data_IF_718269582038
#
_entry.id   IF_718269582038
#
_cell.length_a   1.000
_cell.length_b   1.000
_cell.length_c   1.000
_cell.angle_alpha   90.00
_cell.angle_beta   90.00
_cell.angle_gamma   90.00
#
_symmetry.space_group_name_H-M   'P 1'
#
loop_
_entity.id
_entity.type
_entity.pdbx_description
1 polymer ?
#
# COMPACT_ATOMS: atom_id res chain seq x y z
N UNK A 1 18.41 -11.01 -1.05
CA UNK A 1 18.98 -10.37 -0.09
C UNK A 1 18.83 -11.12 0.75
N UNK A 2 17.99 -11.23 1.34
CA UNK A 2 17.30 -11.89 2.84
C UNK A 2 17.61 -13.30 2.77
N UNK A 3 17.91 -13.75 2.26
CA UNK A 3 18.47 -15.57 2.37
C UNK A 3 20.01 -15.32 1.97
N UNK A 4 20.26 -14.02 1.56
CA UNK A 4 22.24 -14.22 1.41
C UNK A 4 22.42 -13.75 2.30
N UNK A 5 21.76 -13.46 3.91
CA UNK A 5 22.57 -13.08 5.16
C UNK A 5 22.40 -11.52 5.09
N UNK A 6 21.88 -10.75 4.77
CA UNK A 6 21.28 -9.71 4.69
C UNK A 6 20.68 -9.02 5.78
N UNK A 7 21.00 -8.67 7.11
CA UNK A 7 20.53 -8.60 8.33
C UNK A 7 19.30 -7.08 8.62
N UNK A 8 19.86 -6.29 7.93
CA UNK A 8 19.43 -4.78 8.17
C UNK A 8 19.13 -4.10 7.10
N UNK A 9 17.72 -3.17 6.99
CA UNK A 9 17.40 -2.20 6.20
C UNK A 9 17.24 -1.62 6.27
N UNK A 10 17.69 -0.74 5.65
CA UNK A 10 17.64 1.16 5.53
C UNK A 10 16.31 1.45 4.84
N UNK A 11 14.85 1.36 5.13
CA UNK A 11 13.93 2.16 4.70
C UNK A 11 14.03 3.25 4.55
N UNK A 12 14.39 3.92 3.16
CA UNK A 12 14.80 5.23 2.96
C UNK A 12 13.63 5.88 1.84
N UNK A 13 12.81 7.00 2.81
CA UNK A 13 12.15 7.68 2.28
C UNK A 13 12.22 9.13 1.98
N UNK A 14 11.94 9.93 0.82
CA UNK A 14 12.08 10.96 0.48
C UNK A 14 10.89 11.96 0.84
N UNK A 15 11.24 12.76 1.28
CA UNK A 15 10.31 13.97 1.89
C UNK A 15 9.70 14.65 0.78
N UNK A 16 8.55 14.39 0.71
CA UNK A 16 7.56 15.05 -0.47
C UNK A 16 8.01 15.09 -1.96
N UNK A 17 8.42 13.99 -2.10
CA UNK A 17 9.25 13.72 -3.24
C UNK A 17 9.17 14.53 -4.32
N UNK A 18 7.21 14.03 -4.71
CA UNK A 18 6.84 14.60 -6.04
C UNK A 18 6.89 16.35 -6.04
N UNK A 19 6.78 16.94 -4.95
CA UNK A 19 6.50 18.00 -4.68
C UNK A 19 7.84 19.14 -4.85
N UNK A 20 9.10 18.42 -4.53
CA UNK A 20 10.61 19.34 -4.52
C UNK A 20 11.16 18.66 -5.67
N UNK A 21 11.57 17.76 -6.37
CA UNK A 21 12.07 17.66 -7.85
C UNK A 21 12.59 19.34 -8.37
N UNK A 22 13.51 19.53 -8.59
CA UNK A 22 14.10 20.50 -9.44
C UNK A 22 14.29 20.12 -10.76
N UNK A 23 13.49 21.50 -10.78
CA UNK A 23 12.95 21.39 -12.80
C UNK A 23 14.35 21.28 -13.19
N UNK A 24 15.24 22.37 -13.06
CA UNK A 24 16.65 22.76 -13.52
C UNK A 24 17.53 21.54 -13.55
N UNK A 25 17.48 20.64 -12.69
CA UNK A 25 18.36 19.51 -12.05
C UNK A 25 17.77 18.23 -13.17
N UNK A 26 16.41 17.96 -12.84
CA UNK A 26 15.42 17.54 -14.09
C UNK A 26 15.78 17.41 -15.40
N UNK A 27 16.00 18.57 -15.84
CA UNK A 27 16.15 19.15 -17.61
C UNK A 27 17.80 19.04 -17.51
N UNK A 28 18.35 19.12 -17.03
CA UNK A 28 20.45 18.83 -16.93
C UNK A 28 20.38 17.34 -17.16
N UNK A 29 19.31 16.54 -16.46
CA UNK A 29 19.55 15.09 -16.41
C UNK A 29 19.09 14.44 -17.72
N UNK A 30 17.91 15.29 -18.01
CA UNK A 30 17.41 14.75 -19.85
C UNK A 30 18.19 15.08 -20.96
N UNK A 31 19.12 16.46 -20.71
CA UNK A 31 19.91 16.54 -21.81
C UNK A 31 21.14 15.99 -21.58
N UNK A 32 21.50 14.84 -20.97
CA UNK A 32 22.17 13.64 -21.25
C UNK A 32 21.93 12.70 -22.53
N UNK A 33 20.36 12.95 -22.45
CA UNK A 33 20.03 11.91 -23.44
C UNK A 33 19.25 12.17 -24.13
N UNK A 34 18.53 13.89 -23.80
CA UNK A 34 18.17 14.08 -25.20
C UNK A 34 18.78 15.63 -26.22
N UNK A 35 19.12 15.88 -27.07
CA UNK A 35 19.30 16.55 -27.61
C UNK A 35 18.81 17.78 -28.56
N UNK A 36 17.40 17.34 -28.27
CA UNK A 36 16.19 18.18 -29.03
C UNK A 36 15.76 19.11 -28.11
N UNK A 37 16.43 20.43 -28.29
CA UNK A 37 15.82 21.86 -27.37
C UNK A 37 14.41 21.97 -27.56
N UNK A 38 13.94 21.59 -28.19
CA UNK A 38 11.93 21.96 -28.54
C UNK A 38 11.78 20.71 -27.72
N UNK A 39 11.77 19.69 -27.48
CA UNK A 39 11.60 18.42 -26.76
C UNK A 39 11.61 18.77 -25.44
N UNK A 40 12.70 19.87 -24.56
CA UNK A 40 12.98 19.85 -23.61
C UNK A 40 12.37 20.89 -22.87
N UNK A 41 12.34 21.76 -24.04
CA UNK A 41 11.31 22.84 -23.23
C UNK A 41 9.83 22.87 -23.68
N UNK A 42 9.29 21.75 -24.26
CA UNK A 42 8.03 21.27 -24.05
C UNK A 42 7.83 20.71 -22.68
N UNK A 43 8.98 19.65 -22.22
CA UNK A 43 8.80 19.27 -20.69
C UNK A 43 8.64 20.10 -19.65
N UNK A 44 9.49 21.00 -19.73
CA UNK A 44 10.03 22.35 -18.71
C UNK A 44 8.76 23.00 -18.70
N UNK A 45 8.19 23.50 -20.05
CA UNK A 45 6.28 23.93 -19.67
C UNK A 45 5.19 23.12 -19.46
N UNK A 46 6.12 22.13 -19.37
CA UNK A 46 5.27 21.12 -18.82
C UNK A 46 4.78 21.12 -17.36
N UNK A 47 6.11 21.17 -17.11
CA UNK A 47 6.80 21.14 -15.48
C UNK A 47 5.73 22.54 -14.78
N UNK A 48 6.17 23.19 -15.28
CA UNK A 48 5.97 24.47 -14.83
C UNK A 48 4.68 24.85 -15.01
N UNK A 49 3.46 24.19 -16.06
CA UNK A 49 1.64 24.31 -15.77
C UNK A 49 1.15 24.34 -14.68
N UNK A 50 1.78 24.30 -13.49
CA UNK A 50 1.21 24.09 -12.45
C UNK A 50 0.02 23.18 -12.32
N UNK A 51 -0.64 22.99 -10.82
CA UNK A 51 -1.56 22.57 -10.82
C UNK A 51 -2.89 23.50 -10.22
N UNK A 52 -4.27 23.11 -10.86
CA UNK A 52 -5.28 23.86 -10.88
C UNK A 52 -6.16 23.62 -9.44
N UNK A 53 -5.60 24.41 -8.29
CA UNK A 53 -6.53 24.29 -7.14
C UNK A 53 -7.65 25.01 -7.00
N UNK A 54 -9.00 24.93 -6.49
CA UNK A 54 -10.09 25.48 -6.43
C UNK A 54 -10.48 26.57 -7.58
N UNK A 55 -9.99 26.64 -8.81
CA UNK A 55 -10.15 26.97 -9.80
C UNK A 55 -9.18 27.84 -10.10
N UNK A 56 -7.87 28.04 -9.81
CA UNK A 56 -6.83 28.71 -9.76
C UNK A 56 -5.81 28.00 -10.10
N UNK A 57 -5.06 28.08 -11.19
CA UNK A 57 -3.42 27.98 -11.73
C UNK A 57 -2.46 28.40 -10.73
N UNK A 58 -1.87 27.48 -10.25
CA UNK A 58 -0.64 28.15 -9.45
C UNK A 58 0.57 27.97 -10.02
N UNK A 59 1.50 28.30 -10.68
CA UNK A 59 2.96 28.18 -11.56
C UNK A 59 3.88 27.46 -10.40
N UNK A 60 3.75 26.17 -10.65
CA UNK A 60 5.07 25.28 -9.94
C UNK A 60 6.14 25.78 -10.40
N UNK A 61 7.67 25.97 -9.05
CA UNK A 61 8.54 26.69 -9.33
C UNK A 61 9.19 25.23 -9.33
N UNK A 62 8.92 24.48 -8.63
CA UNK A 62 9.63 22.76 -8.17
C UNK A 62 8.50 21.80 -8.28
N UNK A 63 8.84 20.53 -7.76
CA UNK A 63 8.22 19.65 -8.28
C UNK A 63 7.75 18.90 -9.54
N UNK A 64 6.75 17.75 -9.78
CA UNK A 64 6.53 16.89 -10.38
C UNK A 64 4.79 17.25 -10.60
N UNK A 65 3.78 17.44 -11.60
CA UNK A 65 2.40 17.32 -11.05
C UNK A 65 1.98 15.76 -10.54
N UNK A 66 0.87 15.95 -9.41
CA UNK A 66 1.00 14.74 -9.10
C UNK A 66 -0.41 14.04 -10.09
N UNK A 67 -0.29 12.92 -10.73
CA UNK A 67 -1.22 12.41 -11.63
C UNK A 67 -1.01 12.75 -13.06
N UNK A 68 0.05 13.65 -13.56
CA UNK A 68 0.47 14.36 -14.67
C UNK A 68 0.76 12.53 -15.40
N UNK A 69 0.67 12.79 -16.67
CA UNK A 69 1.44 10.97 -17.23
C UNK A 69 2.44 11.14 -17.96
N UNK A 70 2.85 12.08 -17.85
CA UNK A 70 4.97 12.10 -17.50
C UNK A 70 5.28 12.21 -16.32
N UNK A 71 5.03 12.49 -14.83
CA UNK A 71 5.31 12.25 -13.92
C UNK A 71 5.80 10.98 -13.57
N UNK A 72 5.38 10.34 -13.62
CA UNK A 72 5.80 8.93 -12.94
C UNK A 72 7.50 8.39 -14.32
N UNK A 73 7.44 8.79 -15.21
CA UNK A 73 8.39 8.66 -16.19
C UNK A 73 9.86 9.88 -15.62
N UNK A 74 9.27 11.06 -15.30
CA UNK A 74 10.48 12.28 -14.96
C UNK A 74 10.68 11.81 -13.91
N UNK A 75 9.82 11.12 -13.09
CA UNK A 75 10.40 10.76 -11.73
C UNK A 75 11.37 9.57 -11.44
N UNK A 76 11.29 8.64 -12.29
CA UNK A 76 12.03 7.51 -12.39
C UNK A 76 13.57 7.72 -13.29
N UNK A 77 13.47 8.55 -13.97
CA UNK A 77 14.90 9.34 -15.02
C UNK A 77 15.66 10.34 -13.54
N UNK A 78 14.82 10.79 -13.48
CA UNK A 78 15.59 11.61 -12.13
C UNK A 78 16.11 10.73 -10.82
N UNK A 79 15.19 9.76 -10.44
CA UNK A 79 15.69 8.85 -9.27
C UNK A 79 16.69 7.81 -10.25
N UNK A 80 17.02 7.20 -11.28
CA UNK A 80 17.92 6.42 -12.27
C UNK A 80 19.26 6.78 -11.55
N UNK A 81 19.78 8.30 -11.31
CA UNK A 81 20.77 8.78 -10.76
C UNK A 81 21.11 8.53 -9.42
N UNK A 82 20.07 7.91 -8.49
CA UNK A 82 19.98 7.67 -7.40
C UNK A 82 20.75 6.09 -7.74
N UNK A 83 19.87 5.20 -8.21
CA UNK A 83 20.54 3.35 -8.86
C UNK A 83 21.29 3.42 -8.79
N UNK A 84 22.08 4.36 -10.16
CA UNK A 84 23.47 4.31 -10.68
C UNK A 84 24.50 4.65 -9.55
N UNK A 85 24.15 5.56 -8.39
CA UNK A 85 25.40 5.36 -7.42
C UNK A 85 24.96 4.63 -6.42
N UNK A 86 23.87 3.75 -5.97
CA UNK A 86 23.95 2.89 -5.14
C UNK A 86 24.45 1.50 -5.57
N UNK A 87 24.12 1.41 -7.17
CA UNK A 87 25.08 0.15 -8.10
C UNK A 87 26.87 0.71 -8.14
N UNK A 88 27.14 1.52 -7.96
CA UNK A 88 28.75 2.11 -8.09
C UNK A 88 28.97 1.70 -6.96
N UNK A 89 28.41 1.77 -5.94
CA UNK A 89 28.83 0.79 -4.47
C UNK A 89 28.88 0.12 -4.30
N UNK A 90 28.16 -0.70 -4.52
CA UNK A 90 28.15 -2.53 -4.83
C UNK A 90 27.29 -2.35 -3.52
N UNK A 91 26.23 -1.47 -3.23
CA UNK A 91 24.77 -2.07 -2.56
C UNK A 91 24.07 -2.58 -3.25
N UNK A 92 23.02 -3.72 -2.44
CA UNK A 92 21.97 -4.08 -2.62
C UNK A 92 20.92 -3.72 -2.23
N UNK A 93 19.90 -3.33 -3.43
CA UNK A 93 19.16 -2.50 -2.52
C UNK A 93 17.54 -2.53 -4.05
N UNK A 94 16.28 -2.29 -3.43
CA UNK A 94 15.13 -2.36 -4.44
C UNK A 94 14.40 -1.37 -3.93
N UNK A 95 14.09 -0.15 -5.33
CA UNK A 95 13.24 0.70 -5.35
C UNK A 95 12.03 0.43 -6.01
N UNK A 96 10.95 1.03 -5.69
CA UNK A 96 9.64 1.07 -6.73
C UNK A 96 9.06 2.98 -6.07
N UNK A 97 9.28 3.35 -7.44
CA UNK A 97 8.90 5.09 -7.34
C UNK A 97 10.09 5.47 -6.55
N UNK A 98 9.82 6.17 -5.56
CA UNK A 98 10.58 6.97 -4.63
C UNK A 98 10.15 6.00 -3.21
N UNK A 99 10.16 5.19 -2.85
CA UNK A 99 10.25 3.48 -2.14
C UNK A 99 11.42 2.91 -2.13
N UNK A 100 12.31 3.14 -1.08
CA UNK A 100 13.60 2.65 -1.78
C UNK A 100 14.20 1.97 -0.18
N UNK A 101 14.24 0.61 -0.60
CA UNK A 101 15.13 -0.13 0.74
C UNK A 101 16.42 -0.69 0.21
N UNK A 102 17.21 -0.29 1.39
CA UNK A 102 18.99 -0.97 1.07
C UNK A 102 19.19 -1.99 1.95
N UNK A 103 19.74 -2.64 1.72
CA UNK A 103 20.35 -4.23 2.21
C UNK A 103 21.61 -4.07 2.78
N UNK A 104 21.63 -4.31 3.92
CA UNK A 104 23.07 -5.04 5.06
C UNK A 104 23.48 -5.61 5.82
N UNK A 105 24.81 -6.04 5.71
CA UNK A 105 25.24 -7.09 6.72
C UNK A 105 25.23 -6.76 8.34
N UNK A 106 25.35 -5.60 8.78
CA UNK A 106 25.56 -4.94 10.32
C UNK A 106 24.95 -3.43 10.21
N UNK A 107 24.75 -3.34 11.80
CA UNK A 107 23.86 -2.01 11.88
C UNK A 107 24.72 -0.87 11.54
N UNK A 108 25.96 -1.11 11.63
CA UNK A 108 26.81 0.18 11.55
C UNK A 108 27.31 0.41 10.19
N UNK A 109 27.38 -0.84 9.59
CA UNK A 109 27.24 -0.75 7.81
C UNK A 109 25.92 0.29 7.68
N UNK A 110 24.80 -0.36 8.13
CA UNK A 110 23.31 0.65 7.91
C UNK A 110 23.63 2.29 8.01
N UNK A 111 23.66 2.57 9.27
CA UNK A 111 23.73 4.04 9.95
C UNK A 111 24.89 4.61 9.06
N UNK A 112 25.86 3.68 8.67
CA UNK A 112 27.09 4.58 7.95
C UNK A 112 27.00 4.90 6.62
N UNK A 113 25.92 3.54 5.43
CA UNK A 113 25.35 3.91 4.40
C UNK A 113 24.48 5.10 4.75
N UNK A 114 23.18 4.72 5.12
CA UNK A 114 22.29 5.87 5.46
C UNK A 114 22.66 7.22 5.53
N UNK A 115 23.72 7.78 6.70
CA UNK A 115 23.75 9.06 6.26
C UNK A 115 25.08 9.53 5.07
N UNK A 116 25.90 8.41 4.61
CA UNK A 116 26.78 8.83 3.30
C UNK A 116 25.44 8.97 2.21
N UNK A 117 24.48 7.93 1.72
CA UNK A 117 23.09 8.42 0.72
C UNK A 117 22.81 9.86 1.18
N UNK A 118 21.63 10.18 2.44
CA UNK A 118 21.56 10.97 2.61
C UNK A 118 21.95 12.09 2.40
N UNK A 119 22.99 12.19 2.64
CA UNK A 119 24.28 13.10 1.94
C UNK A 119 24.41 13.45 0.52
N UNK A 120 24.41 12.29 -0.35
CA UNK A 120 24.88 12.21 -1.42
C UNK A 120 23.45 13.00 -2.55
N UNK A 121 22.20 11.93 -1.84
CA UNK A 121 21.03 13.15 -1.95
C UNK A 121 20.62 14.43 -2.13
N UNK A 122 20.94 14.87 -1.46
CA UNK A 122 20.73 16.60 -0.57
C UNK A 122 22.34 16.68 -1.57
N UNK A 123 22.61 17.19 -1.81
CA UNK A 123 23.75 17.75 -2.53
C UNK A 123 24.25 17.39 -3.96
N UNK A 124 23.70 16.50 -4.45
CA UNK A 124 23.82 15.27 -6.06
C UNK A 124 22.53 16.28 -6.39
N UNK A 125 21.18 15.50 -5.92
CA UNK A 125 20.02 15.75 -6.46
C UNK A 125 19.33 16.34 -5.70
N UNK A 126 19.25 17.49 -4.90
CA UNK A 126 18.64 18.70 -4.18
C UNK A 126 17.62 17.73 -3.28
N UNK A 127 17.18 16.99 -2.91
CA UNK A 127 16.23 16.29 -1.88
C UNK A 127 16.57 16.10 -0.99
N UNK A 128 15.35 16.13 -0.45
CA UNK A 128 15.67 16.01 1.12
C UNK A 128 15.03 14.59 1.51
N UNK A 129 15.64 13.69 2.39
CA UNK A 129 15.51 12.75 3.32
C UNK A 129 14.54 12.99 4.69
N UNK A 130 13.73 12.57 4.68
CA UNK A 130 12.70 11.79 5.54
C UNK A 130 12.77 11.84 7.14
N UNK A 131 14.07 12.76 7.65
CA UNK A 131 14.28 12.21 9.38
C UNK A 131 13.16 11.51 10.19
N UNK A 132 11.84 11.68 9.81
CA UNK A 132 11.07 11.20 10.27
C UNK A 132 10.66 9.59 10.19
N UNK A 133 10.78 9.34 9.32
CA UNK A 133 10.37 8.08 8.24
C UNK A 133 11.79 7.28 7.69
N UNK A 134 12.51 7.81 7.10
CA UNK A 134 13.38 6.73 6.93
C UNK A 134 14.36 6.83 8.42
N UNK A 135 14.62 4.81 8.59
CA UNK A 135 15.02 4.21 9.42
C UNK A 135 15.72 3.03 9.36
N UNK A 136 16.97 2.25 10.11
CA UNK A 136 17.43 1.14 9.86
C UNK A 136 16.73 0.20 10.74
N UNK A 137 16.20 -0.58 10.23
CA UNK A 137 15.38 -1.54 10.84
C UNK A 137 15.64 -3.30 10.88
N UNK A 138 15.55 -3.80 11.09
CA UNK A 138 15.24 -5.29 11.05
C UNK A 138 14.53 -5.90 10.25
N UNK A 139 14.67 -6.73 9.28
CA UNK A 139 13.61 -7.08 8.20
C UNK A 139 11.83 -7.12 8.49
N UNK A 140 11.87 -7.65 9.23
CA UNK A 140 10.19 -7.71 10.71
C UNK A 140 10.08 -6.46 10.76
N UNK A 141 10.59 -5.30 10.59
CA UNK A 141 10.32 -4.20 11.23
C UNK A 141 9.84 -3.25 10.32
N UNK A 142 11.05 -3.98 8.56
CA UNK A 142 10.79 -3.00 7.50
C UNK A 142 9.08 -3.33 6.66
N UNK A 143 8.62 -2.28 6.29
CA UNK A 143 7.75 -2.32 5.37
C UNK A 143 8.16 -1.31 3.98
N UNK A 144 7.99 -2.48 3.05
CA UNK A 144 7.80 -2.08 1.30
C UNK A 144 7.05 -2.60 0.84
N UNK A 145 6.11 -1.55 0.07
CA UNK A 145 5.33 -1.70 -0.45
C UNK A 145 3.52 -2.22 0.01
N UNK A 146 3.88 -1.57 1.47
CA UNK A 146 2.55 -2.75 2.23
C UNK A 146 2.95 -4.04 2.45
N UNK A 147 4.05 -4.34 2.24
CA UNK A 147 4.87 -5.94 3.04
C UNK A 147 5.93 -6.04 4.14
N UNK A 148 5.05 -6.94 4.86
CA UNK A 148 6.74 -7.04 5.91
C UNK A 148 7.47 -8.31 5.85
N UNK A 149 8.40 -8.12 6.10
CA UNK A 149 8.95 -9.76 5.83
C UNK A 149 9.08 -10.62 7.25
N UNK A 150 9.07 -11.65 7.34
CA UNK A 150 9.52 -13.05 8.35
C UNK A 150 10.16 -14.05 8.03
N UNK A 151 10.92 -14.53 9.01
CA UNK A 151 11.76 -15.78 8.85
C UNK A 151 10.84 -17.32 8.99
N UNK A 152 10.40 -17.74 7.72
CA UNK A 152 10.75 -19.28 8.14
C UNK A 152 11.87 -20.23 7.94
N UNK A 153 11.14 -21.65 8.53
CA UNK A 153 11.75 -22.55 7.93
C UNK A 153 12.59 -22.74 7.09
N UNK A 154 12.07 -22.81 5.85
CA UNK A 154 12.71 -22.68 4.96
C UNK A 154 13.18 -21.03 3.67
N UNK A 155 13.23 -20.31 4.99
CA UNK A 155 14.21 -18.64 4.58
C UNK A 155 13.16 -18.12 4.79
N UNK A 156 13.23 -16.26 4.30
CA UNK A 156 12.75 -15.64 4.11
C UNK A 156 11.20 -15.63 3.57
N UNK A 157 10.42 -14.79 4.05
CA UNK A 157 9.12 -14.81 2.99
C UNK A 157 8.20 -13.11 3.30
N UNK A 158 7.30 -12.66 2.63
CA UNK A 158 6.86 -11.85 3.11
C UNK A 158 5.43 -12.39 3.09
N UNK A 159 4.68 -11.03 3.98
CA UNK A 159 3.55 -11.47 4.57
C UNK A 159 2.43 -9.66 4.17
N UNK A 160 1.28 -9.61 4.21
CA UNK A 160 0.67 -8.65 3.76
C UNK A 160 1.03 -7.54 5.51
N UNK A 161 1.39 -6.55 5.63
CA UNK A 161 1.81 -5.48 6.92
C UNK A 161 0.10 -5.08 8.17
N UNK A 162 0.66 -5.09 9.41
CA UNK A 162 -0.42 -5.00 9.96
C UNK A 162 -0.92 -3.78 9.77
N UNK A 163 -1.09 -2.77 9.40
CA UNK A 163 -1.63 -1.60 8.84
C UNK A 163 -2.54 -1.80 7.38
N UNK A 164 -2.18 -2.59 6.73
CA UNK A 164 -2.80 -3.04 5.23
C UNK A 164 -3.65 -4.11 5.65
N UNK A 165 -3.70 -5.17 6.58
CA UNK A 165 -4.75 -6.05 7.20
C UNK A 165 -5.74 -4.96 7.77
N UNK A 166 -5.06 -3.89 9.21
CA UNK A 166 -6.15 -2.96 9.75
C UNK A 166 -7.33 -2.29 8.37
N UNK A 167 -6.33 -1.80 7.65
CA UNK A 167 -7.16 -0.81 6.62
C UNK A 167 -8.38 -1.94 5.72
N UNK A 168 -7.76 -3.14 5.66
CA UNK A 168 -9.07 -3.95 4.98
C UNK A 168 -10.14 -3.98 5.79
N UNK A 169 -9.91 -4.34 7.60
CA UNK A 169 -10.77 -4.86 8.65
C UNK A 169 -11.66 -3.38 8.05
N UNK A 170 -11.35 -2.05 8.77
CA UNK A 170 -11.80 -0.92 8.51
C UNK A 170 -12.55 -0.53 7.21
N UNK A 171 -12.16 -0.76 5.69
CA UNK A 171 -12.97 -0.74 4.70
C UNK A 171 -14.20 -1.45 4.66
N UNK A 172 -13.98 -3.01 5.58
CA UNK A 172 -14.95 -3.94 5.21
C UNK A 172 -16.17 -3.52 6.05
N UNK A 173 -15.67 -2.94 7.92
CA UNK A 173 -16.43 -2.34 8.53
C UNK A 173 -17.68 -1.38 8.06
N UNK A 174 -16.99 -0.36 7.06
CA UNK A 174 -17.62 0.68 6.39
C UNK A 174 -18.14 -0.04 5.76
N UNK A 175 -18.77 -0.99 4.63
CA UNK A 175 -19.47 -1.08 3.83
C UNK A 175 -20.94 -1.81 4.60
N UNK A 176 -20.46 -2.92 5.65
CA UNK A 176 -21.08 -3.37 6.53
C UNK A 176 -21.57 -2.49 7.45
N UNK A 177 -21.38 -1.39 8.05
CA UNK A 177 -21.92 -0.10 8.86
C UNK A 177 -23.63 -0.77 8.45
N UNK A 178 -24.38 -0.84 9.37
CA UNK A 178 -25.88 -1.30 9.95
C UNK A 178 -26.57 -0.10 8.96
N UNK A 179 -26.41 1.04 9.41
CA UNK A 179 -26.92 2.20 8.62
C UNK A 179 -27.41 1.96 7.38
N UNK A 180 -26.22 1.07 6.65
CA UNK A 180 -25.78 1.25 4.98
C UNK A 180 -26.37 0.19 4.85
N UNK A 181 -25.64 -1.20 5.45
CA UNK A 181 -25.74 -2.32 4.85
C UNK A 181 -27.57 -2.84 5.50
N UNK A 182 -27.92 -2.55 6.53
CA UNK A 182 -29.10 -2.89 6.38
C UNK A 182 -30.56 -2.27 6.02
N UNK A 183 -30.10 -1.17 5.60
CA UNK A 183 -31.37 -0.36 4.59
C UNK A 183 -30.52 -0.65 2.60
N UNK A 184 -29.51 -1.43 2.26
CA UNK A 184 -29.21 -1.49 0.82
C UNK A 184 -30.02 -3.19 0.61
N UNK A 185 -29.97 -3.85 -0.54
CA UNK A 185 -30.11 -5.18 -0.91
C UNK A 185 -28.91 -5.51 -0.45
N UNK A 186 -28.74 -7.02 -0.12
CA UNK A 186 -27.95 -8.00 0.40
C UNK A 186 -27.05 -8.13 -0.71
N UNK A 187 -27.59 -8.46 -2.09
CA UNK A 187 -26.46 -8.11 -3.49
C UNK A 187 -25.71 -7.39 -3.30
N UNK A 188 -26.07 -6.05 -3.47
CA UNK A 188 -25.38 -5.23 -3.60
C UNK A 188 -23.88 -5.44 -2.59
N UNK A 189 -24.60 -5.13 -1.33
CA UNK A 189 -23.16 -5.39 -0.20
C UNK A 189 -22.23 -6.35 -0.61
N UNK A 190 -22.76 -7.72 -0.67
CA UNK A 190 -22.28 -8.78 -1.33
C UNK A 190 -21.00 -8.35 -2.55
N UNK A 191 -21.82 -7.84 -3.28
CA UNK A 191 -20.52 -7.09 -4.63
C UNK A 191 -19.86 -6.06 -3.78
N UNK A 192 -19.58 -5.19 -3.22
CA UNK A 192 -19.28 -4.62 -2.86
C UNK A 192 -17.81 -5.05 -2.13
N UNK A 193 -18.53 -5.99 -1.05
CA UNK A 193 -17.05 -6.80 -0.65
C UNK A 193 -16.43 -7.72 -1.45
N UNK A 194 -16.51 -8.34 -2.41
CA UNK A 194 -15.86 -9.21 -3.35
C UNK A 194 -15.16 -8.22 -4.03
N UNK A 195 -15.30 -7.00 -4.23
CA UNK A 195 -14.67 -6.25 -5.32
C UNK A 195 -13.42 -5.66 -4.43
N UNK A 196 -13.62 -5.29 -2.86
CA UNK A 196 -12.46 -5.12 -2.12
C UNK A 196 -12.01 -6.33 -2.10
N UNK A 197 -12.30 -7.74 -1.13
CA UNK A 197 -11.59 -8.28 -0.65
C UNK A 197 -11.07 -9.17 -2.31
N UNK A 198 -11.60 -9.17 -3.02
CA UNK A 198 -10.75 -9.60 -4.55
C UNK A 198 -9.04 -8.94 -4.99
N UNK A 199 -9.60 -7.59 -4.64
CA UNK A 199 -8.30 -6.46 -5.22
C UNK A 199 -7.32 -6.35 -4.18
N UNK A 200 -7.93 -6.87 -2.76
CA UNK A 200 -6.70 -6.69 -1.69
C UNK A 200 -6.10 -8.56 -2.06
N UNK A 201 -7.04 -9.44 -2.13
CA UNK A 201 -6.49 -10.88 -2.39
C UNK A 201 -5.19 -10.84 -3.10
N UNK A 202 -5.76 -10.04 -4.50
CA UNK A 202 -4.68 -9.95 -6.02
C UNK A 202 -3.78 -9.10 -5.97
N UNK A 203 -3.63 -7.85 -5.09
CA UNK A 203 -2.36 -7.49 -4.92
C UNK A 203 -1.29 -8.30 -3.71
N UNK A 204 -2.09 -8.55 -2.51
CA UNK A 204 -1.09 -9.52 -1.42
C UNK A 204 -0.58 -10.93 -1.75
N UNK A 205 -1.16 -11.47 -2.88
CA UNK A 205 -0.61 -13.03 -3.37
C UNK A 205 0.40 -13.54 -3.41
N UNK A 206 1.22 -12.87 -3.28
CA UNK A 206 2.52 -13.34 -3.33
C UNK A 206 2.84 -13.37 -1.96
N UNK A 207 2.39 -12.86 -0.88
CA UNK A 207 2.96 -13.17 0.64
C UNK A 207 2.55 -14.42 1.16
N UNK A 208 2.41 -14.39 2.22
CA UNK A 208 1.78 -15.43 2.85
C UNK A 208 0.84 -15.36 3.62
N UNK A 209 -0.47 -15.67 3.66
CA UNK A 209 -1.58 -15.11 3.69
C UNK A 209 -2.53 -16.11 4.33
N UNK A 210 -2.46 -17.42 4.44
CA UNK A 210 -3.51 -18.40 4.88
C UNK A 210 -4.15 -18.09 6.21
N UNK A 211 -3.65 -17.65 7.41
CA UNK A 211 -4.17 -17.88 8.64
C UNK A 211 -5.19 -16.34 8.33
N UNK A 212 -3.92 -15.34 8.18
CA UNK A 212 -4.94 -14.55 8.02
C UNK A 212 -6.30 -14.31 7.25
N UNK A 213 -6.42 -15.26 6.15
CA UNK A 213 -7.59 -14.97 5.33
C UNK A 213 -8.71 -16.05 6.18
N UNK A 214 -8.23 -16.70 6.66
CA UNK A 214 -9.07 -18.06 7.35
C UNK A 214 -9.93 -17.09 9.12
N UNK A 215 -8.89 -16.91 9.86
CA UNK A 215 -9.40 -15.23 10.67
C UNK A 215 -10.50 -14.53 10.10
N UNK A 216 -9.77 -13.64 9.09
CA UNK A 216 -10.52 -12.94 8.34
C UNK A 216 -12.13 -13.21 7.87
N UNK A 217 -11.40 -14.29 7.48
CA UNK A 217 -13.13 -15.21 7.10
C UNK A 217 -14.24 -15.37 7.50
N UNK A 218 -13.94 -15.94 8.55
CA UNK A 218 -14.58 -16.01 10.21
C UNK A 218 -14.92 -14.88 10.37
N UNK A 219 -14.65 -13.86 10.47
CA UNK A 219 -15.03 -12.66 11.53
C UNK A 219 -16.19 -11.81 10.58
N UNK A 220 -15.91 -12.02 8.81
CA UNK A 220 -16.48 -11.61 7.97
C UNK A 220 -18.26 -12.35 7.80
N UNK A 221 -17.68 -13.66 8.19
CA UNK A 221 -19.00 -14.45 7.81
C UNK A 221 -20.14 -14.55 8.84
N UNK A 222 -19.51 -14.07 10.45
CA UNK A 222 -20.08 -13.38 11.66
C UNK A 222 -20.98 -12.02 11.25
N UNK A 223 -20.14 -10.98 11.06
CA UNK A 223 -20.53 -9.63 10.32
C UNK A 223 -21.62 -9.94 9.78
N UNK A 224 -21.27 -9.82 8.36
CA UNK A 224 -22.29 -10.69 7.28
C UNK A 224 -23.52 -11.46 7.97
N UNK A 225 -23.41 -12.38 8.80
CA UNK A 225 -24.80 -12.74 9.43
C UNK A 225 -25.56 -11.80 10.11
N UNK A 226 -25.03 -10.88 10.54
CA UNK A 226 -25.54 -10.07 11.61
C UNK A 226 -26.33 -9.04 10.76
N UNK A 227 -25.94 -9.03 9.63
CA UNK A 227 -26.30 -7.87 8.77
C UNK A 227 -27.72 -8.32 8.23
N UNK A 228 -27.72 -9.70 7.71
CA UNK A 228 -28.75 -10.66 7.19
C UNK A 228 -29.81 -10.50 8.12
N UNK A 229 -29.58 -10.75 9.94
CA UNK A 229 -30.52 -11.11 11.15
C UNK A 229 -31.28 -9.38 10.79
N UNK A 230 -30.80 -8.80 10.91
CA UNK A 230 -30.81 -7.27 11.30
C UNK A 230 -32.04 -6.82 10.37
N UNK A 231 -31.56 -7.52 9.02
CA UNK A 231 -32.44 -7.23 7.55
C UNK A 231 -33.98 -7.45 7.79
N UNK A 232 -33.90 -9.04 8.44
CA UNK A 232 -35.56 -9.62 8.67
C UNK A 232 -36.39 -9.08 9.56
N UNK A 233 -35.43 -8.03 10.75
CA UNK A 233 -36.44 -7.49 11.65
C UNK A 233 -37.19 -7.91 12.88
N UNK A 234 -38.03 -8.63 12.06
CA UNK A 234 -38.83 -9.58 12.94
C UNK A 234 -38.62 -10.80 13.59
N UNK A 235 -38.42 -11.37 14.75
CA UNK A 235 -38.38 -12.40 15.44
C UNK A 235 -38.87 -13.95 14.72
N UNK A 236 -40.12 -13.92 14.12
CA UNK A 236 -40.60 -15.08 13.30
C UNK A 236 -40.65 -15.05 12.32
N UNK A 237 -39.94 -13.94 11.22
CA UNK A 237 -39.35 -13.74 9.96
C UNK A 237 -37.95 -14.35 10.06
N UNK A 238 -36.85 -14.06 10.82
CA UNK A 238 -35.75 -14.36 11.10
C UNK A 238 -35.91 -16.53 11.58
N UNK A 239 -36.97 -16.62 12.65
CA UNK A 239 -37.57 -17.97 12.52
C UNK A 239 -37.14 -19.02 11.29
N UNK A 240 -38.41 -18.22 10.85
CA UNK A 240 -38.90 -19.00 9.51
C UNK A 240 -37.71 -19.28 8.12
N UNK A 241 -36.93 -17.94 8.10
CA UNK A 241 -35.58 -17.77 7.48
C UNK A 241 -34.48 -19.16 8.21
N UNK A 242 -34.15 -18.61 9.16
CA UNK A 242 -33.17 -19.89 9.64
C UNK A 242 -33.33 -21.26 9.64
N UNK A 243 -34.56 -21.67 9.74
CA UNK A 243 -35.15 -22.75 9.37
C UNK A 243 -34.96 -23.64 8.11
N UNK A 244 -35.36 -22.52 6.89
CA UNK A 244 -35.51 -22.68 5.43
C UNK A 244 -34.22 -22.92 5.26
N UNK A 245 -32.68 -22.01 5.55
CA UNK A 245 -31.71 -21.90 5.58
C UNK A 245 -31.21 -23.46 6.46
N UNK A 246 -31.45 -23.58 6.98
CA UNK A 246 -31.14 -25.27 7.86
C UNK A 246 -31.30 -26.53 6.90
N UNK A 247 -32.56 -26.27 6.57
CA UNK A 247 -32.51 -27.09 5.19
C UNK A 247 -32.27 -27.55 3.83
N UNK A 248 -32.10 -26.34 3.70
CA UNK A 248 -31.15 -26.12 2.26
C UNK A 248 -30.10 -26.52 2.30
N UNK A 249 -29.15 -25.58 3.27
CA UNK A 249 -27.81 -26.03 3.54
C UNK A 249 -26.89 -26.94 4.14
N UNK A 250 -28.16 -27.33 5.07
CA UNK A 250 -27.66 -28.12 6.18
C UNK A 250 -26.34 -27.71 7.69
N UNK A 251 -27.29 -26.49 7.91
CA UNK A 251 -26.21 -25.73 8.87
C UNK A 251 -26.11 -25.91 10.14
N UNK A 252 -26.67 -27.19 10.16
CA UNK A 252 -26.96 -27.62 11.87
C UNK A 252 -27.22 -27.30 13.13
N UNK A 253 -27.95 -26.05 13.04
CA UNK A 253 -28.55 -25.48 14.06
C UNK A 253 -29.45 -26.03 14.77
N UNK A 254 -29.54 -26.32 15.89
CA UNK A 254 -30.86 -26.95 16.49
C UNK A 254 -31.40 -26.06 16.96
N UNK A 255 -32.94 -26.66 16.96
CA UNK A 255 -34.26 -25.59 17.01
C UNK A 255 -34.24 -24.52 18.15
N UNK A 256 -33.40 -24.89 19.51
CA UNK A 256 -33.22 -24.21 20.30
C UNK A 256 -32.20 -22.77 20.23
N UNK A 257 -31.28 -22.94 19.35
CA UNK A 257 -30.33 -22.50 18.85
C UNK A 257 -31.04 -21.12 17.91
N UNK A 258 -31.69 -21.83 16.65
CA UNK A 258 -32.68 -21.17 15.95
C UNK A 258 -33.76 -19.87 16.79
N UNK A 259 -33.85 -20.68 18.03
CA UNK A 259 -35.21 -20.22 18.63
C UNK A 259 -34.25 -19.28 19.38
N UNK A 260 -33.22 -19.26 20.16
CA UNK A 260 -32.48 -18.45 20.96
C UNK A 260 -32.07 -16.79 19.85
N UNK A 261 -31.53 -17.59 18.82
CA UNK A 261 -31.34 -15.67 17.92
C UNK A 261 -32.65 -15.46 17.72
N UNK A 262 -33.50 -16.10 16.99
CA UNK A 262 -34.48 -14.99 16.73
C UNK A 262 -35.40 -14.10 17.37
N UNK A 263 -35.24 -14.31 19.00
CA UNK A 263 -35.45 -13.72 20.19
C UNK A 263 -34.49 -12.57 20.74
N UNK A 264 -32.96 -12.72 20.20
CA UNK A 264 -31.75 -12.12 20.60
C UNK A 264 -32.15 -10.17 19.97
#
# INVERSE_FOLDING_TARGET
>A
YLNEGYEWVIDLDIEKYFDTVNHDKLVSILRERINDAKTLRLIRQFLQAGVMENGLIRPSKEGVPQGGPLSPILSNVYLDKLDKELEARGLCFVRYADDCNIFVKSEMAANRVMKSVTNWLERKLRLKVSATKTKVVRPTKSNFLGFTFWKSKDGWKCKPANDRKKRLYDKTRAILCRRKAVARPMKSTIEQLNWLIRGWINYYRIGSMKMFLEEYGQWLRHKVRVVILKQWKKPMRIYLNLQKMNRIVGCGFTHEEIFKVANS
#
